data_IF_624909803707
#
_entry.id   IF_624909803707
#
_cell.length_a   1.000
_cell.length_b   1.000
_cell.length_c   1.000
_cell.angle_alpha   90.00
_cell.angle_beta   90.00
_cell.angle_gamma   90.00
#
_symmetry.space_group_name_H-M   'P 1'
#
loop_
_entity.id
_entity.type
_entity.pdbx_description
1 polymer ?
#
# COMPACT_ATOMS: atom_id res chain seq x y z
N UNK A 1 7.83 3.62 18.96
CA UNK A 1 6.91 2.79 18.65
C UNK A 1 6.39 1.79 18.22
N UNK A 2 6.05 0.68 19.07
CA UNK A 2 6.00 -0.63 18.50
C UNK A 2 5.22 -0.89 17.08
N UNK A 3 5.33 -1.76 16.49
CA UNK A 3 5.13 -2.10 14.93
C UNK A 3 3.85 -2.97 15.52
N UNK A 4 2.55 -1.97 15.01
CA UNK A 4 0.88 -2.98 15.02
C UNK A 4 0.85 -3.52 13.86
N UNK A 5 0.54 -4.79 14.19
CA UNK A 5 0.15 -5.79 13.25
C UNK A 5 -1.59 -6.40 13.18
N UNK A 6 -2.13 -5.84 11.93
CA UNK A 6 -3.42 -5.78 11.65
C UNK A 6 -3.86 -7.40 11.36
N UNK A 7 -2.90 -7.72 10.46
CA UNK A 7 -2.94 -9.48 10.12
C UNK A 7 -1.92 -9.88 9.76
N UNK A 8 -1.57 -11.36 9.06
CA UNK A 8 -0.54 -12.29 8.81
C UNK A 8 -1.02 -13.35 7.74
N UNK A 9 -0.35 -13.24 6.58
CA UNK A 9 -0.76 -14.57 6.29
C UNK A 9 0.73 -15.27 5.25
N UNK A 10 1.82 -16.21 5.88
CA UNK A 10 2.89 -16.90 5.76
C UNK A 10 3.93 -15.31 6.24
N UNK A 11 4.57 -14.92 4.71
CA UNK A 11 5.27 -14.13 4.82
C UNK A 11 5.04 -12.50 4.59
N UNK A 12 4.11 -12.33 4.72
CA UNK A 12 3.14 -10.89 3.80
C UNK A 12 2.12 -10.57 5.79
N UNK A 13 2.47 -9.50 6.14
CA UNK A 13 1.81 -8.79 7.08
C UNK A 13 1.35 -7.82 6.43
N UNK A 14 -0.03 -7.92 7.30
CA UNK A 14 -0.39 -6.13 7.10
C UNK A 14 -0.52 -5.32 7.96
N UNK A 15 0.35 -4.45 8.46
CA UNK A 15 0.05 -3.75 9.84
C UNK A 15 0.23 -1.49 9.42
N UNK A 16 0.47 -1.33 10.71
CA UNK A 16 0.32 0.03 10.30
C UNK A 16 1.66 0.66 9.20
N UNK A 17 0.93 1.98 8.96
CA UNK A 17 1.95 2.87 7.87
C UNK A 17 2.93 3.51 8.85
N UNK A 18 4.09 3.11 8.59
CA UNK A 18 5.25 3.69 9.57
C UNK A 18 5.91 4.88 8.59
N UNK A 19 6.50 5.78 9.70
CA UNK A 19 7.28 7.23 8.98
C UNK A 19 8.49 6.17 8.17
N UNK A 20 8.95 5.38 8.19
CA UNK A 20 10.24 4.56 8.20
C UNK A 20 9.23 3.90 6.22
N UNK A 21 8.18 3.65 5.83
CA UNK A 21 7.94 3.23 4.78
C UNK A 21 8.02 4.49 4.04
N UNK A 22 7.52 5.55 4.18
CA UNK A 22 7.60 6.81 3.47
C UNK A 22 8.51 7.49 2.30
N UNK A 23 9.71 6.85 2.68
CA UNK A 23 10.99 6.67 1.25
C UNK A 23 10.88 5.76 0.38
N UNK A 24 10.39 4.35 0.78
CA UNK A 24 9.83 3.39 0.12
C UNK A 24 8.61 3.28 -0.65
N UNK A 25 7.60 4.51 -0.34
CA UNK A 25 6.51 4.53 -1.06
C UNK A 25 6.68 5.48 -1.70
N UNK A 26 7.24 6.71 -1.65
CA UNK A 26 7.85 7.59 -2.38
C UNK A 26 8.45 7.01 -3.83
N UNK A 27 9.70 5.89 -3.74
CA UNK A 27 10.34 5.29 -4.56
C UNK A 27 9.60 4.83 -5.81
N UNK A 28 8.67 4.01 -4.97
CA UNK A 28 8.03 2.50 -5.14
C UNK A 28 6.22 3.59 -6.54
N UNK A 29 6.44 4.67 -5.23
CA UNK A 29 4.78 5.20 -5.94
C UNK A 29 4.91 5.93 -7.82
N UNK A 30 6.41 6.39 -7.84
CA UNK A 30 6.93 7.05 -9.11
C UNK A 30 7.39 5.75 -10.23
N UNK A 31 7.70 4.34 -10.03
CA UNK A 31 7.69 3.30 -10.48
C UNK A 31 6.92 2.99 -11.84
N UNK A 32 7.13 3.44 -13.25
CA UNK A 32 5.92 3.74 -14.10
C UNK A 32 5.27 2.44 -14.23
N UNK A 33 5.75 1.45 -14.04
CA UNK A 33 4.71 -0.21 -14.50
C UNK A 33 3.56 0.35 -12.71
N UNK A 34 4.37 0.70 -11.82
CA UNK A 34 2.97 1.18 -10.30
C UNK A 34 2.10 2.50 -10.90
N UNK A 35 2.81 3.52 -11.09
CA UNK A 35 2.14 4.66 -11.49
C UNK A 35 1.20 4.86 -12.79
N UNK A 36 1.17 3.92 -13.73
CA UNK A 36 -0.22 3.96 -14.15
C UNK A 36 -1.08 3.28 -14.25
N UNK A 37 -1.04 2.68 -13.29
CA UNK A 37 -2.30 1.98 -12.57
C UNK A 37 -2.63 2.57 -11.27
N UNK A 38 -2.46 4.01 -10.98
CA UNK A 38 -2.94 4.84 -10.22
C UNK A 38 -3.90 6.05 -11.01
N UNK A 39 -5.00 6.43 -9.94
CA UNK A 39 -5.97 7.34 -10.07
C UNK A 39 -5.54 8.71 -11.09
N UNK A 40 -5.94 9.07 -12.05
CA UNK A 40 -5.35 10.62 -12.71
C UNK A 40 -4.95 11.77 -11.76
N UNK A 41 -5.87 11.96 -10.52
CA UNK A 41 -5.38 12.71 -9.44
C UNK A 41 -4.20 12.27 -8.58
N UNK A 42 -3.32 11.13 -9.13
CA UNK A 42 -2.27 10.90 -8.45
C UNK A 42 -0.94 11.82 -8.92
N UNK A 43 -0.23 12.37 -7.40
CA UNK A 43 0.65 13.54 -8.18
C UNK A 43 1.98 12.68 -9.13
N UNK A 44 2.49 13.23 -10.37
CA UNK A 44 3.34 13.12 -10.64
C UNK A 44 4.58 14.11 -10.96
N UNK A 45 5.73 13.91 -10.67
CA UNK A 45 6.13 12.99 -9.72
C UNK A 45 5.72 12.85 -8.21
N UNK A 46 5.18 11.82 -7.86
CA UNK A 46 5.25 11.64 -6.07
C UNK A 46 6.12 11.58 -5.33
N UNK A 47 6.24 13.23 -4.82
CA UNK A 47 7.37 13.34 -3.79
C UNK A 47 7.36 12.74 -2.33
N UNK A 48 8.27 13.12 -1.88
CA UNK A 48 8.33 12.27 -0.36
C UNK A 48 7.55 13.30 0.52
N UNK A 49 7.07 14.58 0.10
CA UNK A 49 5.81 15.46 0.70
C UNK A 49 4.79 15.08 0.69
N UNK A 50 4.54 14.14 -0.56
CA UNK A 50 3.08 14.11 -0.99
C UNK A 50 2.86 11.93 -0.31
N UNK A 51 3.89 11.63 0.13
CA UNK A 51 4.10 10.45 1.05
C UNK A 51 3.50 10.72 2.81
N UNK A 52 4.45 12.09 3.05
CA UNK A 52 4.20 12.62 4.25
C UNK A 52 2.68 13.41 4.85
N UNK A 53 2.05 13.53 3.77
CA UNK A 53 0.96 14.37 3.90
C UNK A 53 -0.17 13.20 3.22
N UNK A 54 0.25 12.18 2.95
CA UNK A 54 -1.03 10.90 2.47
C UNK A 54 -0.73 10.38 4.14
N UNK A 55 0.44 9.98 5.00
CA UNK A 55 0.56 9.62 6.15
C UNK A 55 -0.07 10.42 7.50
N UNK A 56 0.20 11.83 6.87
CA UNK A 56 -0.93 12.91 7.95
C UNK A 56 -2.46 12.24 7.58
N UNK A 57 -3.20 12.31 6.64
CA UNK A 57 -4.20 11.80 6.00
C UNK A 57 -4.68 10.73 6.86
N UNK A 58 -3.68 9.66 7.06
CA UNK A 58 -4.05 7.83 7.49
C UNK A 58 -4.06 8.06 9.04
N UNK A 59 -3.02 9.04 9.58
CA UNK A 59 -3.14 9.37 11.39
C UNK A 59 -4.38 10.14 11.58
N UNK A 60 -5.43 10.64 10.67
CA UNK A 60 -6.30 11.25 11.45
C UNK A 60 -7.54 10.66 11.28
N UNK A 61 -7.49 9.22 10.79
CA UNK A 61 -8.12 7.94 10.48
C UNK A 61 -8.83 7.69 11.79
N UNK A 62 -10.24 7.63 12.07
CA UNK A 62 -10.60 7.08 12.96
C UNK A 62 -12.33 5.96 12.52
N UNK A 63 -12.11 4.89 12.38
CA UNK A 63 -11.84 3.86 12.00
C UNK A 63 -10.53 3.94 10.86
N UNK A 64 -8.91 3.63 11.18
CA UNK A 64 -7.90 3.98 10.25
C UNK A 64 -8.32 3.14 9.26
N UNK A 65 -8.58 3.24 7.81
CA UNK A 65 -8.85 2.47 6.73
C UNK A 65 -7.67 2.34 5.78
N UNK A 66 -6.47 2.62 6.10
CA UNK A 66 -5.14 2.52 5.31
C UNK A 66 -3.85 1.95 6.00
N UNK A 67 -3.36 0.91 5.42
CA UNK A 67 -2.01 0.00 6.06
C UNK A 67 -0.94 -0.32 5.12
N UNK A 68 -0.10 -1.02 5.64
CA UNK A 68 1.06 -0.88 5.04
C UNK A 68 1.12 -2.35 4.86
N UNK A 69 1.62 -2.91 3.73
CA UNK A 69 1.63 -4.22 3.07
C UNK A 69 3.44 -4.36 3.51
N UNK A 70 3.37 -5.40 4.39
CA UNK A 70 5.15 -5.79 4.19
C UNK A 70 5.21 -6.84 4.04
N UNK A 71 6.71 -7.35 3.30
CA UNK A 71 6.87 -8.89 2.44
C UNK A 71 8.34 -9.10 3.21
N UNK A 72 8.52 -10.21 3.70
CA UNK A 72 10.17 -10.01 4.21
C UNK A 72 10.58 -9.11 5.45
N UNK A 73 9.96 -9.13 5.97
CA UNK A 73 10.37 -7.16 6.64
C UNK A 73 10.46 -6.13 5.95
N UNK A 74 9.97 -6.00 4.68
CA UNK A 74 10.18 -5.22 3.99
C UNK A 74 8.90 -4.47 3.57
N UNK A 75 8.64 -2.71 3.86
CA UNK A 75 7.27 -2.30 3.21
C UNK A 75 7.75 -2.61 1.01
N UNK A 76 6.12 -3.09 1.06
CA UNK A 76 6.33 -3.38 -0.40
C UNK A 76 4.93 -2.70 -0.87
N UNK A 77 3.66 -1.59 -0.15
CA UNK A 77 2.64 -1.39 -0.61
C UNK A 77 2.17 -0.88 0.62
N UNK A 78 0.83 -0.28 -0.07
CA UNK A 78 -0.27 0.09 0.66
C UNK A 78 -1.87 -1.00 0.64
N UNK A 79 -2.10 -1.20 1.53
CA UNK A 79 -3.58 -1.35 1.02
C UNK A 79 -5.01 -0.76 1.73
N UNK A 80 -5.85 -0.40 1.38
CA UNK A 80 -6.87 0.46 2.23
C UNK A 80 -8.33 -0.86 2.22
N UNK A 81 -9.02 -0.34 2.99
CA UNK A 81 -10.12 -0.85 3.53
C UNK A 81 -11.07 -0.03 3.83
N UNK A 82 -12.13 -0.07 2.82
CA UNK A 82 -13.17 0.99 3.13
C UNK A 82 -14.56 0.43 3.43
N UNK A 83 -15.21 0.42 4.92
CA UNK A 83 -16.51 0.23 4.76
C UNK A 83 -17.20 0.10 3.67
N UNK A 84 -18.14 -0.62 3.28
CA UNK A 84 -18.81 -0.57 2.34
C UNK A 84 -20.30 -1.46 2.60
N UNK A 85 -21.43 -0.50 2.57
CA UNK A 85 -22.93 -1.58 2.29
C UNK A 85 -23.00 -2.04 0.85
N UNK A 86 -22.17 -3.33 1.31
CA UNK A 86 -22.42 -4.44 0.35
C UNK A 86 -21.36 -4.52 -0.88
N UNK A 87 -20.93 -5.22 -2.06
CA UNK A 87 -19.98 -4.82 -2.61
C UNK A 87 -18.39 -4.61 -1.65
N UNK A 88 -17.13 -5.80 -1.15
CA UNK A 88 -16.35 -5.63 -0.63
C UNK A 88 -15.23 -5.39 -2.02
N UNK A 89 -15.61 -3.73 -2.31
CA UNK A 89 -14.40 -3.38 -3.50
C UNK A 89 -13.25 -3.26 -2.53
N UNK A 90 -12.18 -4.08 -2.83
CA UNK A 90 -10.68 -3.84 -2.93
C UNK A 90 -10.78 -3.22 -4.07
N UNK A 91 -10.22 -2.00 -3.32
CA UNK A 91 -9.85 -1.11 -4.25
C UNK A 91 -7.90 -1.30 -4.42
N UNK A 92 -7.48 -2.21 -5.49
CA UNK A 92 -6.51 -2.62 -5.49
C UNK A 92 -5.65 -3.70 -5.14
N UNK A 93 -5.70 -4.77 -4.93
CA UNK A 93 -4.82 -5.86 -4.95
C UNK A 93 -4.69 -5.56 -6.82
N UNK A 94 -3.94 -5.25 -7.60
CA UNK A 94 -3.34 -5.09 -8.71
C UNK A 94 -2.51 -6.14 -8.78
N UNK A 95 -2.52 -7.31 -8.82
CA UNK A 95 -1.68 -8.38 -8.75
C UNK A 95 -1.27 -8.82 -10.06
N UNK A 96 0.43 -9.06 -9.96
CA UNK A 96 1.15 -8.75 -11.12
C UNK A 96 1.89 -10.20 -11.76
N UNK A 97 1.57 -10.77 -12.72
CA UNK A 97 2.18 -11.65 -13.28
C UNK A 97 3.65 -12.29 -12.68
N UNK A 98 3.84 -13.74 -12.30
CA UNK A 98 4.80 -14.27 -11.77
C UNK A 98 5.95 -14.36 -12.47
N UNK A 99 6.68 -13.48 -12.10
CA UNK A 99 8.28 -13.26 -12.51
C UNK A 99 8.92 -14.49 -11.90
N UNK A 100 9.41 -14.56 -12.82
CA UNK A 100 10.17 -16.16 -12.04
C UNK A 100 11.40 -14.99 -11.42
N UNK A 101 11.76 -15.68 -10.11
CA UNK A 101 12.67 -14.97 -8.76
C UNK A 101 11.76 -14.41 -7.97
N UNK A 102 10.32 -15.20 -7.05
CA UNK A 102 10.05 -14.89 -5.86
C UNK A 102 9.34 -13.04 -5.25
N UNK A 103 8.30 -13.49 -6.12
CA UNK A 103 6.66 -12.29 -5.48
C UNK A 103 5.79 -12.35 -6.08
N UNK A 104 4.96 -12.94 -4.88
CA UNK A 104 3.21 -13.96 -5.75
C UNK A 104 2.72 -12.24 -6.10
N UNK A 105 1.95 -12.15 -7.20
CA UNK A 105 1.31 -11.36 -7.39
C UNK A 105 -0.01 -11.56 -8.81
N UNK A 106 -0.73 -12.34 -8.47
CA UNK A 106 -2.22 -12.47 -9.55
C UNK A 106 -3.55 -11.68 -9.71
N UNK A 107 -4.04 -10.92 -10.80
CA UNK A 107 -4.73 -10.41 -11.44
C UNK A 107 -6.16 -10.44 -10.75
N UNK A 108 -7.35 -9.35 -10.64
CA UNK A 108 -8.48 -9.28 -10.90
C UNK A 108 -9.18 -8.76 -12.12
N UNK A 109 -9.93 -9.20 -12.50
CA UNK A 109 -10.93 -8.36 -13.99
C UNK A 109 -11.84 -7.59 -13.77
#
# INVERSE_FOLDING_TARGET
>A
MGKVIIGECGDVIIRELMDSDLEKMALYANNERVSINLRDGFPKPFTIENARNFKKMVDTQNPKTYFAIEYMNEYVGNISLTPGTDVYRILALKKTRPIKNGGLMTRAQ
#
